data_IF_789545223047
#
_entry.id   IF_789545223047
#
_cell.length_a   1.000
_cell.length_b   1.000
_cell.length_c   1.000
_cell.angle_alpha   90.00
_cell.angle_beta   90.00
_cell.angle_gamma   90.00
#
_symmetry.space_group_name_H-M   'P 1'
#
loop_
_entity.id
_entity.type
_entity.pdbx_description
1 polymer ?
#
# COMPACT_ATOMS: atom_id res chain seq x y z
N UNK A 1 -17.13 -62.76 -34.03
CA UNK A 1 -15.71 -61.93 -32.90
C UNK A 1 -16.56 -61.58 -32.03
N UNK A 2 -16.28 -62.10 -30.88
CA UNK A 2 -16.99 -61.22 -29.85
C UNK A 2 -15.95 -60.43 -29.28
N UNK A 3 -16.08 -59.18 -28.81
CA UNK A 3 -15.03 -58.15 -28.25
C UNK A 3 -15.49 -58.34 -26.95
N UNK A 4 -14.10 -59.27 -26.13
CA UNK A 4 -14.17 -59.17 -25.18
C UNK A 4 -13.63 -58.21 -24.32
N UNK A 5 -14.69 -56.99 -24.06
CA UNK A 5 -14.15 -55.88 -23.40
C UNK A 5 -14.19 -56.50 -21.84
N UNK A 6 -13.14 -56.92 -21.07
CA UNK A 6 -12.79 -56.57 -20.13
C UNK A 6 -12.56 -55.73 -19.13
N UNK A 7 -13.97 -55.12 -18.79
CA UNK A 7 -14.25 -54.04 -17.59
C UNK A 7 -12.76 -54.46 -16.69
N UNK A 8 -11.64 -53.85 -16.60
CA UNK A 8 -11.17 -53.83 -15.84
C UNK A 8 -11.58 -52.85 -14.61
N UNK A 9 -12.21 -53.38 -13.66
CA UNK A 9 -13.21 -52.32 -12.71
C UNK A 9 -12.07 -51.44 -11.82
N UNK A 10 -12.42 -50.55 -11.16
CA UNK A 10 -11.54 -50.05 -10.41
C UNK A 10 -11.12 -50.26 -9.27
N UNK A 11 -10.13 -50.66 -8.94
CA UNK A 11 -10.02 -51.59 -7.24
C UNK A 11 -9.75 -50.32 -6.38
N UNK A 12 -10.81 -50.54 -5.50
CA UNK A 12 -11.54 -49.98 -4.53
C UNK A 12 -10.13 -50.06 -3.45
N UNK A 13 -10.60 -49.64 -2.16
CA UNK A 13 -9.43 -49.53 -1.05
C UNK A 13 -10.04 -51.02 -0.23
N UNK A 14 -11.08 -52.01 -0.30
CA UNK A 14 -11.47 -52.54 0.48
C UNK A 14 -11.24 -53.92 -0.18
N UNK A 15 -10.66 -53.82 -1.75
CA UNK A 15 -10.72 -54.72 -2.16
C UNK A 15 -9.56 -55.55 -1.71
N UNK A 16 -9.01 -56.65 -1.81
CA UNK A 16 -8.04 -57.26 -0.15
C UNK A 16 -6.79 -57.65 -1.72
N UNK A 17 -6.48 -57.05 -2.66
CA UNK A 17 -5.69 -57.29 -3.31
C UNK A 17 -4.63 -56.05 -4.01
N UNK A 18 -5.50 -54.70 -2.96
CA UNK A 18 -4.63 -53.53 -2.89
C UNK A 18 -3.50 -53.00 -2.18
N UNK A 19 -2.60 -53.54 -2.44
CA UNK A 19 -1.47 -53.35 -1.66
C UNK A 19 -1.28 -51.63 -1.28
N UNK A 20 0.15 -51.03 -0.19
CA UNK A 20 0.21 -49.76 0.06
C UNK A 20 1.46 -49.59 -1.53
N UNK A 21 1.51 -50.33 -2.20
CA UNK A 21 2.56 -49.52 -3.17
C UNK A 21 1.53 -49.88 -4.65
N UNK A 22 -0.04 -50.10 -4.80
CA UNK A 22 -0.63 -50.31 -5.58
C UNK A 22 -1.45 -48.49 -5.61
N UNK A 23 -1.27 -47.80 -4.08
CA UNK A 23 -1.68 -46.52 -3.71
C UNK A 23 -0.69 -45.37 -4.87
N UNK A 24 -1.03 -45.29 -6.22
CA UNK A 24 0.00 -44.62 -7.14
C UNK A 24 0.90 -43.54 -6.66
N UNK A 25 2.12 -43.98 -6.71
CA UNK A 25 2.88 -43.24 -6.26
C UNK A 25 4.36 -44.27 -5.96
N UNK A 26 4.15 -45.39 -5.25
CA UNK A 26 5.51 -46.36 -5.10
C UNK A 26 6.22 -46.47 -3.89
N UNK A 27 5.79 -45.42 -2.81
CA UNK A 27 6.32 -45.26 -1.61
C UNK A 27 5.56 -45.83 -1.19
N UNK A 28 6.50 -47.28 -1.06
CA UNK A 28 6.15 -48.26 0.16
C UNK A 28 6.01 -48.33 1.24
N UNK A 29 6.40 -47.15 2.12
CA UNK A 29 6.72 -46.65 3.27
C UNK A 29 6.74 -45.36 3.37
N UNK A 30 5.26 -44.66 3.34
CA UNK A 30 6.30 -42.29 4.14
C UNK A 30 6.00 -42.21 5.42
N UNK A 31 6.25 -43.06 5.92
CA UNK A 31 6.43 -43.00 7.79
C UNK A 31 4.92 -43.07 8.29
N UNK A 32 5.36 -42.46 9.47
CA UNK A 32 4.18 -42.45 10.47
C UNK A 32 3.58 -40.79 10.06
N UNK A 33 2.52 -40.50 10.14
CA UNK A 33 1.78 -39.36 10.18
C UNK A 33 1.47 -38.56 8.82
N UNK A 34 1.58 -39.40 8.23
CA UNK A 34 1.35 -39.14 6.67
C UNK A 34 -0.17 -40.05 6.30
N UNK A 35 -1.43 -38.64 5.59
CA UNK A 35 -2.47 -39.20 4.68
C UNK A 35 -2.03 -39.02 3.43
N UNK A 36 -3.09 -40.09 2.68
CA UNK A 36 -3.14 -40.11 1.01
C UNK A 36 -4.31 -39.51 0.83
N UNK A 37 -4.28 -37.65 0.21
CA UNK A 37 -5.35 -37.61 -0.72
C UNK A 37 -4.41 -36.38 -1.44
N UNK A 38 -5.95 -35.22 -2.47
CA UNK A 38 -5.35 -34.62 -3.23
C UNK A 38 -5.13 -32.90 -2.22
N UNK A 39 -4.26 -32.23 -2.88
CA UNK A 39 -3.99 -31.24 -1.81
C UNK A 39 -4.89 -30.10 -2.66
N UNK A 40 -5.07 -28.92 -2.54
CA UNK A 40 -5.23 -27.66 -2.86
C UNK A 40 -4.96 -27.51 -4.68
N UNK A 41 -3.84 -27.68 -4.52
CA UNK A 41 -3.61 -27.59 -5.93
C UNK A 41 -3.54 -29.13 -7.22
N UNK A 42 -4.57 -30.06 -6.14
CA UNK A 42 -5.26 -30.91 -7.59
C UNK A 42 -4.72 -31.90 -7.10
N UNK A 43 -3.30 -32.17 -6.75
CA UNK A 43 -2.27 -33.03 -7.13
C UNK A 43 -2.60 -34.07 -5.97
N UNK A 44 -2.55 -35.65 -5.99
CA UNK A 44 -2.60 -36.34 -5.50
C UNK A 44 -1.16 -37.12 -4.89
N UNK A 45 -0.99 -37.65 -3.87
CA UNK A 45 -0.19 -38.29 -3.05
C UNK A 45 -0.33 -38.52 -1.47
N UNK A 46 0.97 -38.47 -0.77
CA UNK A 46 0.77 -38.58 0.62
C UNK A 46 1.43 -37.25 1.16
N UNK A 47 0.31 -36.67 2.31
CA UNK A 47 0.93 -35.36 2.94
C UNK A 47 1.61 -35.35 4.21
N UNK A 48 1.68 -34.53 4.96
CA UNK A 48 2.09 -34.32 6.44
C UNK A 48 1.18 -34.49 7.03
N UNK A 49 0.33 -35.01 7.87
CA UNK A 49 -0.65 -34.52 9.12
C UNK A 49 -0.70 -33.40 9.48
N UNK A 50 -1.63 -33.00 9.45
CA UNK A 50 -1.80 -30.76 10.19
C UNK A 50 -0.87 -31.31 11.03
N UNK A 51 -0.03 -30.38 11.48
CA UNK A 51 0.79 -29.65 12.57
C UNK A 51 -0.28 -29.83 13.49
N UNK A 52 0.27 -30.86 15.14
CA UNK A 52 -1.11 -30.48 16.37
C UNK A 52 -0.68 -29.27 16.24
N UNK A 53 -2.08 -28.76 16.92
CA UNK A 53 -2.72 -27.52 17.30
C UNK A 53 -2.65 -27.97 19.23
N UNK A 54 -2.47 -29.17 19.73
CA UNK A 54 -2.97 -29.47 21.09
C UNK A 54 -2.12 -30.15 21.04
N UNK A 55 -1.76 -30.50 22.67
CA UNK A 55 -0.75 -31.54 23.33
C UNK A 55 -1.66 -32.04 24.59
N UNK A 56 -2.24 -33.49 24.51
CA UNK A 56 -2.89 -33.77 26.03
C UNK A 56 -2.09 -34.96 26.25
N UNK A 57 -2.07 -35.01 27.74
CA UNK A 57 -2.13 -36.64 28.39
C UNK A 57 -2.13 -36.63 29.90
N UNK A 58 -2.15 -37.35 30.46
CA UNK A 58 -2.26 -37.78 31.98
C UNK A 58 -1.12 -37.83 32.67
N UNK A 59 -1.01 -37.79 33.99
CA UNK A 59 0.33 -37.97 34.72
C UNK A 59 -0.43 -38.51 36.17
N UNK A 60 0.40 -38.71 37.00
CA UNK A 60 0.53 -38.86 38.07
C UNK A 60 1.46 -38.24 39.25
N UNK A 61 1.54 -38.63 40.64
CA UNK A 61 2.15 -37.86 41.48
C UNK A 61 3.59 -38.28 40.74
N UNK A 62 3.97 -40.06 41.10
CA UNK A 62 5.41 -40.07 40.76
C UNK A 62 5.38 -40.07 38.89
N UNK A 63 4.96 -38.96 38.63
CA UNK A 63 5.50 -37.77 37.31
C UNK A 63 6.22 -36.79 37.39
N UNK A 64 6.07 -36.68 38.57
CA UNK A 64 6.51 -35.19 39.51
C UNK A 64 7.65 -35.30 40.14
N UNK A 65 8.93 -33.76 39.87
CA UNK A 65 9.95 -34.22 40.39
C UNK A 65 9.56 -33.08 41.47
N UNK A 66 9.66 -33.31 42.93
CA UNK A 66 9.75 -32.55 43.92
C UNK A 66 8.37 -31.20 43.32
N UNK A 67 7.41 -31.95 42.95
CA UNK A 67 6.28 -31.14 43.14
C UNK A 67 6.11 -30.38 41.28
N UNK A 68 7.06 -30.73 40.59
CA UNK A 68 7.32 -30.10 39.05
C UNK A 68 6.94 -31.20 37.83
N UNK A 69 5.72 -30.43 37.06
CA UNK A 69 5.21 -31.55 35.88
C UNK A 69 6.45 -31.00 35.33
N UNK A 70 7.01 -31.82 34.15
CA UNK A 70 7.53 -31.62 32.45
C UNK A 70 6.79 -32.27 31.83
N UNK A 71 6.30 -31.13 31.29
CA UNK A 71 5.76 -31.77 29.85
C UNK A 71 6.36 -31.26 28.58
N UNK A 72 6.79 -32.49 27.56
CA UNK A 72 7.35 -32.29 26.59
C UNK A 72 6.07 -32.16 25.15
N UNK A 73 5.44 -31.25 24.73
CA UNK A 73 4.57 -31.21 23.91
C UNK A 73 5.01 -30.66 22.41
N UNK A 74 6.50 -30.46 22.06
CA UNK A 74 6.05 -30.72 20.57
C UNK A 74 5.88 -29.70 19.64
N UNK A 75 5.08 -28.42 20.10
CA UNK A 75 3.97 -27.74 19.30
C UNK A 75 4.77 -26.84 18.55
N UNK A 76 6.23 -26.86 18.66
CA UNK A 76 7.51 -25.71 17.94
C UNK A 76 6.95 -24.17 18.09
N UNK A 77 6.65 -23.80 19.46
CA UNK A 77 6.52 -23.12 20.00
C UNK A 77 6.76 -22.64 21.15
N UNK A 78 7.23 -21.80 21.86
CA UNK A 78 7.41 -21.09 23.55
C UNK A 78 5.99 -20.72 24.04
N UNK A 79 5.35 -19.95 23.23
CA UNK A 79 4.32 -19.20 24.41
C UNK A 79 2.94 -20.05 23.78
N UNK A 80 2.65 -21.24 25.17
CA UNK A 80 1.55 -22.13 24.76
C UNK A 80 0.71 -22.04 26.14
N UNK A 81 -0.23 -22.08 26.10
CA UNK A 81 -1.63 -22.27 27.00
C UNK A 81 -1.55 -23.63 27.77
N UNK A 82 -1.99 -23.79 28.57
CA UNK A 82 -1.89 -25.21 30.06
C UNK A 82 -3.09 -24.73 30.51
N UNK A 83 -3.46 -26.23 30.20
CA UNK A 83 -4.66 -26.59 31.31
C UNK A 83 -4.57 -27.67 32.03
N UNK A 84 -4.56 -27.66 33.12
CA UNK A 84 -4.67 -29.08 34.57
C UNK A 84 -5.89 -28.95 34.70
N UNK A 85 -6.32 -30.29 35.17
CA UNK A 85 -7.63 -31.37 35.25
C UNK A 85 -7.13 -32.17 36.06
N UNK A 86 -7.98 -31.90 37.57
CA UNK A 86 -7.74 -33.06 38.34
C UNK A 86 -8.67 -34.24 38.34
N UNK A 87 -8.15 -35.39 39.37
CA UNK A 87 -8.87 -37.08 38.76
C UNK A 87 -10.36 -36.83 39.15
N UNK A 88 -11.12 -35.64 39.62
CA UNK A 88 -12.59 -34.93 39.85
C UNK A 88 -13.15 -34.33 38.55
N UNK A 89 -12.36 -34.48 37.17
CA UNK A 89 -12.73 -33.67 36.34
C UNK A 89 -12.69 -31.79 36.50
N UNK A 90 -12.14 -31.29 37.74
CA UNK A 90 -12.16 -29.53 37.71
C UNK A 90 -10.57 -29.57 37.08
N UNK A 91 -10.81 -27.88 36.60
CA UNK A 91 -9.70 -27.50 36.36
C UNK A 91 -8.90 -26.83 37.34
N UNK A 92 -8.03 -26.88 37.73
CA UNK A 92 -6.68 -26.57 38.53
C UNK A 92 -5.75 -25.57 38.37
N UNK A 93 -5.76 -24.31 39.15
CA UNK A 93 -4.86 -23.13 38.68
C UNK A 93 -3.36 -23.42 39.33
N UNK A 94 -1.91 -23.93 38.21
CA UNK A 94 -0.98 -24.28 39.37
C UNK A 94 -0.36 -23.61 40.27
N UNK A 95 0.58 -22.86 40.40
CA UNK A 95 1.43 -22.58 41.12
C UNK A 95 2.32 -21.42 40.61
N UNK A 96 2.68 -22.35 39.59
CA UNK A 96 3.35 -21.27 38.50
C UNK A 96 3.43 -22.35 36.91
N UNK A 97 3.67 -21.85 35.89
CA UNK A 97 3.83 -21.80 35.14
C UNK A 97 4.35 -21.52 33.94
N UNK A 98 5.88 -22.43 33.84
CA UNK A 98 7.33 -21.68 32.81
C UNK A 98 6.95 -22.24 31.47
N UNK A 99 7.14 -21.55 30.65
CA UNK A 99 7.26 -21.69 28.97
C UNK A 99 9.18 -22.14 28.50
N UNK A 100 9.28 -23.32 28.87
CA UNK A 100 10.76 -23.15 28.95
C UNK A 100 11.68 -23.06 27.72
N UNK A 101 10.77 -23.91 26.58
CA UNK A 101 11.04 -24.17 25.20
C UNK A 101 9.93 -24.52 23.79
N UNK A 102 10.58 -24.13 22.88
CA UNK A 102 9.39 -24.81 21.52
C UNK A 102 9.25 -26.27 21.86
N UNK A 103 9.24 -26.62 22.71
CA UNK A 103 9.00 -27.96 23.00
C UNK A 103 8.69 -28.72 24.17
N UNK A 104 9.15 -27.81 25.46
CA UNK A 104 8.50 -27.95 26.55
C UNK A 104 8.28 -26.93 27.58
N UNK A 105 7.22 -27.24 28.22
CA UNK A 105 6.73 -26.46 29.45
C UNK A 105 6.77 -26.98 30.66
N UNK A 106 7.48 -25.96 31.95
CA UNK A 106 6.72 -26.74 33.41
C UNK A 106 6.02 -26.28 34.27
N UNK A 107 5.34 -27.16 34.95
CA UNK A 107 4.04 -26.88 35.91
C UNK A 107 4.37 -27.16 37.39
N UNK A 108 4.18 -25.79 38.14
CA UNK A 108 4.63 -26.23 39.29
C UNK A 108 3.27 -26.52 40.07
N UNK A 109 3.17 -27.71 41.26
CA UNK A 109 1.49 -28.35 41.44
C UNK A 109 2.22 -28.35 42.69
N UNK A 110 3.32 -27.26 43.52
CA UNK A 110 3.71 -27.87 44.72
C UNK A 110 2.89 -27.66 46.09
N UNK A 111 1.87 -26.68 45.87
CA UNK A 111 0.89 -26.51 47.27
C UNK A 111 -0.34 -27.52 46.70
N UNK A 112 -0.27 -28.31 46.12
CA UNK A 112 -1.12 -29.42 45.84
C UNK A 112 -0.82 -30.37 46.87
N UNK A 113 0.36 -30.71 47.37
CA UNK A 113 1.42 -32.19 47.81
C UNK A 113 1.01 -32.95 47.22
N UNK A 114 1.38 -34.08 47.79
CA UNK A 114 0.99 -35.54 47.45
C UNK A 114 -0.22 -35.92 46.35
N UNK A 115 -0.31 -35.87 45.07
CA UNK A 115 -1.58 -35.88 43.78
C UNK A 115 -2.03 -37.78 44.08
N UNK A 116 -3.37 -37.72 44.19
CA UNK A 116 -4.03 -38.58 43.96
C UNK A 116 -4.74 -38.83 42.51
N UNK A 117 -5.03 -40.23 42.36
CA UNK A 117 -6.16 -40.27 41.47
C UNK A 117 -4.63 -40.12 40.24
N UNK A 118 -5.54 -39.97 39.14
CA UNK A 118 -5.29 -39.75 37.38
C UNK A 118 -5.38 -38.44 36.71
N UNK A 119 -4.36 -37.30 37.09
CA UNK A 119 -4.85 -35.82 36.44
C UNK A 119 -4.42 -35.82 35.12
N UNK A 120 -4.85 -35.01 34.26
CA UNK A 120 -5.18 -34.48 32.75
C UNK A 120 -4.20 -33.24 32.73
N UNK A 121 -4.11 -32.75 31.73
CA UNK A 121 -3.12 -31.54 30.97
C UNK A 121 -3.67 -31.26 29.69
N UNK A 122 -3.63 -30.41 29.08
CA UNK A 122 -3.83 -29.74 27.70
C UNK A 122 -3.02 -28.61 27.37
N UNK A 123 -2.13 -28.81 26.28
CA UNK A 123 -1.25 -27.72 26.13
C UNK A 123 -1.80 -27.60 24.82
N UNK A 124 -2.01 -25.76 24.93
CA UNK A 124 -2.14 -25.52 23.43
C UNK A 124 -1.70 -24.38 22.33
N UNK A 125 -1.18 -25.13 21.23
CA UNK A 125 -0.30 -23.82 20.77
C UNK A 125 -1.20 -22.44 20.33
N UNK A 126 -0.70 -21.57 20.85
CA UNK A 126 -1.14 -20.29 20.81
C UNK A 126 -0.84 -19.21 19.97
N UNK A 127 -1.81 -18.87 19.21
CA UNK A 127 -1.45 -18.54 17.57
C UNK A 127 -1.30 -17.09 18.30
N UNK A 128 -0.44 -16.52 19.06
CA UNK A 128 -0.64 -14.62 18.96
C UNK A 128 1.29 -14.81 18.63
N UNK A 129 1.07 -14.03 17.61
CA UNK A 129 2.31 -13.52 17.17
C UNK A 129 2.94 -12.35 17.79
N UNK A 130 3.63 -12.42 18.52
CA UNK A 130 4.37 -10.92 19.23
C UNK A 130 5.18 -10.33 18.71
N UNK A 131 4.99 -10.23 17.18
CA UNK A 131 6.61 -9.86 16.53
C UNK A 131 5.57 -8.72 15.92
N UNK A 132 5.75 -7.33 16.09
CA UNK A 132 5.38 -6.42 15.64
C UNK A 132 4.95 -6.25 14.31
N UNK A 133 3.58 -5.91 13.67
CA UNK A 133 3.05 -5.83 12.47
C UNK A 133 4.47 -4.65 11.86
N UNK A 134 5.05 -5.30 10.60
CA UNK A 134 6.08 -4.59 9.97
C UNK A 134 5.36 -4.09 8.69
N UNK A 135 4.14 -4.86 8.29
CA UNK A 135 3.36 -4.49 7.42
C UNK A 135 1.75 -4.52 7.24
N UNK A 136 1.03 -3.77 6.77
CA UNK A 136 -0.22 -3.73 6.41
C UNK A 136 -0.60 -4.10 5.05
N UNK A 137 -1.21 -5.51 4.36
CA UNK A 137 -1.09 -5.88 3.16
C UNK A 137 -2.58 -6.42 3.02
N UNK A 138 -2.80 -6.30 1.87
CA UNK A 138 -4.02 -7.34 1.22
C UNK A 138 -3.87 -8.49 1.06
N UNK A 139 -5.36 -8.88 0.80
CA UNK A 139 -5.57 -10.73 1.08
C UNK A 139 -3.84 -11.15 -0.45
N UNK A 140 -4.15 -10.43 -1.87
CA UNK A 140 -3.13 -11.14 -2.62
C UNK A 140 -1.84 -10.64 -2.31
N UNK A 141 -1.39 -9.67 -1.76
CA UNK A 141 -0.05 -9.41 -0.64
C UNK A 141 0.14 -8.34 -2.01
N UNK A 142 -0.28 -7.78 -3.06
CA UNK A 142 0.40 -6.82 -3.92
C UNK A 142 0.04 -5.39 -3.66
N UNK A 143 -0.75 -5.00 -2.57
CA UNK A 143 -1.07 -3.55 -2.22
C UNK A 143 -0.34 -3.44 -0.89
N UNK A 144 0.62 -2.74 0.12
CA UNK A 144 1.40 -2.70 0.80
C UNK A 144 1.48 -1.29 1.30
N UNK A 145 0.93 -1.36 2.69
CA UNK A 145 2.12 -0.37 3.48
C UNK A 145 3.21 -1.18 4.58
N UNK A 146 4.53 -0.96 4.32
CA UNK A 146 5.55 -1.50 4.96
C UNK A 146 6.35 -0.55 5.63
N UNK A 147 7.02 -0.51 6.91
CA UNK A 147 7.73 -0.41 8.16
C UNK A 147 8.92 -1.15 8.29
N UNK A 148 9.81 -0.46 7.77
CA UNK A 148 11.22 -1.12 7.90
C UNK A 148 11.59 -2.48 7.13
N UNK A 149 12.30 -2.58 5.84
CA UNK A 149 12.82 -4.03 5.71
C UNK A 149 13.96 -4.90 6.00
N UNK A 150 14.59 -3.49 7.02
CA UNK A 150 15.68 -4.19 7.88
C UNK A 150 15.72 -3.48 9.07
N UNK A 151 16.85 -3.84 9.98
CA UNK A 151 16.84 -3.61 11.14
C UNK A 151 17.39 -2.29 11.57
N UNK A 152 17.71 -1.46 10.43
CA UNK A 152 18.34 -0.07 10.39
C UNK A 152 17.64 0.73 9.34
N UNK A 153 16.72 0.51 8.83
CA UNK A 153 16.12 1.12 7.35
C UNK A 153 14.68 2.10 8.06
N UNK A 154 15.05 3.00 8.35
CA UNK A 154 13.78 3.84 8.90
C UNK A 154 12.98 4.88 7.39
N UNK A 155 12.13 3.80 6.92
CA UNK A 155 11.59 4.05 5.56
C UNK A 155 10.21 3.44 5.76
N UNK A 156 9.12 3.83 5.60
CA UNK A 156 7.28 3.74 4.78
C UNK A 156 7.55 4.32 3.35
N UNK A 157 6.63 2.65 2.73
CA UNK A 157 6.63 2.49 1.87
C UNK A 157 5.34 2.14 1.27
N UNK A 158 4.50 2.58 0.45
CA UNK A 158 3.46 2.41 0.11
C UNK A 158 3.85 1.66 -1.53
N UNK A 159 2.81 0.46 -1.58
CA UNK A 159 2.51 -0.35 -2.67
C UNK A 159 1.46 -0.50 -3.33
N UNK A 160 1.10 -0.57 -4.83
CA UNK A 160 0.14 -1.14 -5.65
C UNK A 160 0.56 -1.86 -6.69
N UNK A 161 0.10 -2.81 -7.06
CA UNK A 161 0.19 -4.37 -7.99
C UNK A 161 2.01 -4.56 -7.68
N UNK A 162 2.36 -5.33 -6.23
CA UNK A 162 3.83 -4.75 -6.36
C UNK A 162 4.68 -4.19 -6.54
N UNK A 163 4.49 -3.00 -7.04
CA UNK A 163 5.17 -1.34 -7.18
C UNK A 163 5.38 -0.77 -5.98
N UNK A 164 6.69 -0.26 -5.27
CA UNK A 164 6.88 1.24 -4.69
C UNK A 164 6.03 2.44 -5.74
N UNK A 165 5.09 2.85 -4.77
CA UNK A 165 4.80 4.29 -5.50
C UNK A 165 4.80 5.62 -4.52
N UNK A 166 4.77 5.29 -3.48
CA UNK A 166 5.59 6.27 -2.27
C UNK A 166 6.39 5.72 -1.24
N UNK A 167 7.64 6.64 -0.42
CA UNK A 167 7.83 6.21 0.23
C UNK A 167 8.55 7.61 0.91
N UNK A 168 8.46 7.26 2.12
CA UNK A 168 8.65 8.47 3.06
C UNK A 168 10.25 7.27 3.72
N UNK A 169 11.46 8.49 4.06
CA UNK A 169 12.98 8.22 4.23
C UNK A 169 12.92 9.92 4.82
N UNK A 170 14.69 9.44 5.97
CA UNK A 170 14.90 10.98 6.48
C UNK A 170 15.30 12.10 5.02
N UNK A 171 14.25 13.26 5.54
CA UNK A 171 14.89 14.93 5.01
C UNK A 171 13.70 14.66 3.53
N UNK A 172 13.03 13.60 3.33
CA UNK A 172 12.65 12.83 2.04
C UNK A 172 11.38 13.85 1.70
N UNK A 173 10.35 14.41 3.35
CA UNK A 173 9.19 14.81 3.05
C UNK A 173 9.01 16.14 3.38
N UNK A 174 10.04 17.11 2.87
CA UNK A 174 9.11 18.26 2.55
C UNK A 174 9.89 18.55 1.28
N UNK A 175 10.29 17.53 0.54
CA UNK A 175 10.65 18.05 -0.66
C UNK A 175 10.20 17.26 -2.39
N UNK A 176 9.48 15.83 -2.17
CA UNK A 176 9.16 15.12 -3.67
C UNK A 176 7.52 14.83 -3.43
N UNK A 177 6.85 15.44 -2.68
CA UNK A 177 5.47 15.35 -2.93
C UNK A 177 4.63 16.13 -3.82
N UNK A 178 5.53 17.10 -4.35
CA UNK A 178 4.92 18.42 -4.94
C UNK A 178 5.92 18.60 -6.13
N UNK A 179 7.34 18.06 -6.31
CA UNK A 179 8.30 18.54 -7.65
C UNK A 179 7.56 17.80 -8.29
N UNK A 180 7.14 18.55 -9.12
CA UNK A 180 7.05 18.28 -10.48
C UNK A 180 8.46 18.72 -11.41
N UNK A 181 8.88 17.61 -11.29
CA UNK A 181 10.27 17.25 -12.47
C UNK A 181 10.14 17.52 -13.73
N UNK A 182 9.49 17.99 -14.49
CA UNK A 182 9.20 18.50 -16.13
C UNK A 182 9.33 19.85 -15.47
N UNK A 183 9.32 20.36 -17.10
CA UNK A 183 9.04 22.14 -17.26
C UNK A 183 7.53 21.66 -17.81
N UNK A 184 6.69 22.15 -16.68
CA UNK A 184 5.08 22.00 -16.95
C UNK A 184 4.75 23.64 -16.69
N UNK A 185 4.15 23.83 -17.94
CA UNK A 185 3.52 25.07 -17.58
C UNK A 185 2.76 25.73 -16.28
N UNK A 186 2.89 26.61 -15.54
CA UNK A 186 2.56 27.17 -14.34
C UNK A 186 1.38 27.22 -14.32
N UNK A 187 0.93 27.83 -15.94
CA UNK A 187 -0.67 28.28 -16.37
C UNK A 187 -2.09 27.47 -16.53
N UNK A 188 -2.63 27.26 -15.59
CA UNK A 188 -3.57 26.30 -15.59
C UNK A 188 -4.64 26.73 -17.01
N UNK A 189 -4.99 26.11 -18.04
CA UNK A 189 -5.63 26.31 -18.80
C UNK A 189 -5.25 27.58 -20.23
N UNK A 190 -4.04 27.36 -20.05
CA UNK A 190 -3.14 28.63 -21.11
C UNK A 190 -3.25 28.66 -22.33
N UNK A 191 -4.06 27.20 -22.44
CA UNK A 191 -4.84 27.14 -24.09
C UNK A 191 -6.01 27.63 -24.49
N UNK A 192 -6.83 27.94 -23.13
CA UNK A 192 -8.34 28.64 -23.47
C UNK A 192 -9.38 28.01 -24.14
N UNK A 193 -9.16 26.48 -23.72
CA UNK A 193 -9.90 25.70 -24.04
C UNK A 193 -11.65 25.27 -23.21
N UNK A 194 -11.29 25.62 -21.59
CA UNK A 194 -12.25 25.65 -20.78
C UNK A 194 -13.13 26.19 -20.13
N UNK A 195 -14.29 26.87 -20.03
CA UNK A 195 -15.40 27.92 -20.18
C UNK A 195 -16.74 27.19 -19.03
N UNK A 196 -15.91 26.35 -17.97
CA UNK A 196 -17.65 26.09 -17.12
C UNK A 196 -18.47 26.94 -16.91
N UNK A 197 -18.15 28.37 -16.56
CA UNK A 197 -18.74 29.77 -16.02
C UNK A 197 -19.28 30.52 -17.07
N UNK A 198 -19.14 29.74 -18.69
CA UNK A 198 -19.88 30.06 -19.91
C UNK A 198 -19.44 31.35 -20.69
N UNK A 199 -18.99 31.29 -22.00
CA UNK A 199 -18.99 31.65 -23.01
C UNK A 199 -18.51 33.46 -22.98
N UNK A 200 -18.73 33.75 -21.95
CA UNK A 200 -19.08 35.17 -21.59
C UNK A 200 -18.11 35.27 -20.57
N UNK A 201 -17.97 34.53 -19.73
CA UNK A 201 -17.17 34.90 -18.53
C UNK A 201 -15.57 34.63 -18.51
N UNK A 202 -14.69 34.51 -17.74
CA UNK A 202 -13.31 34.18 -17.79
C UNK A 202 -13.15 32.91 -17.98
N UNK A 203 -11.96 32.76 -19.02
CA UNK A 203 -11.54 30.88 -19.17
C UNK A 203 -11.12 30.58 -17.52
N UNK A 204 -11.22 29.39 -17.31
CA UNK A 204 -11.50 28.46 -16.22
C UNK A 204 -10.40 28.40 -15.47
N UNK A 205 -9.55 29.06 -14.53
CA UNK A 205 -8.53 29.12 -13.97
C UNK A 205 -8.36 30.75 -14.24
N UNK A 206 -8.52 31.62 -15.16
CA UNK A 206 -8.00 33.15 -15.39
C UNK A 206 -9.33 34.15 -14.48
N UNK A 207 -8.85 35.03 -14.49
CA UNK A 207 -9.44 36.72 -13.81
C UNK A 207 -9.85 37.60 -14.84
N UNK A 208 -10.47 38.22 -14.66
CA UNK A 208 -10.70 39.64 -15.63
C UNK A 208 -10.73 40.86 -14.37
N UNK A 209 -10.02 41.50 -15.11
CA UNK A 209 -9.83 42.96 -14.20
C UNK A 209 -10.14 43.76 -15.17
N UNK A 210 -11.30 44.63 -15.20
CA UNK A 210 -12.12 45.94 -16.04
C UNK A 210 -11.99 45.18 -17.50
N UNK A 211 -12.65 45.70 -18.74
CA UNK A 211 -13.13 45.04 -19.94
C UNK A 211 -14.41 44.11 -19.83
N UNK A 212 -14.28 43.03 -21.31
CA UNK A 212 -15.04 42.52 -21.81
C UNK A 212 -14.20 41.16 -21.85
N UNK A 213 -14.43 39.71 -21.84
CA UNK A 213 -13.59 38.83 -22.33
C UNK A 213 -15.19 38.21 -22.86
N UNK A 214 -14.88 37.27 -23.77
CA UNK A 214 -15.51 36.09 -24.98
C UNK A 214 -14.44 35.07 -25.32
N UNK A 215 -15.50 33.80 -25.62
CA UNK A 215 -15.10 32.67 -26.30
C UNK A 215 -14.87 32.73 -27.45
N UNK A 216 -13.59 33.12 -28.38
CA UNK A 216 -13.31 32.97 -29.90
C UNK A 216 -13.16 31.78 -30.25
N UNK A 217 -13.67 31.90 -31.85
CA UNK A 217 -13.96 30.13 -32.21
C UNK A 217 -13.43 30.52 -33.74
N UNK A 218 -13.15 31.98 -33.94
CA UNK A 218 -12.60 32.55 -35.21
C UNK A 218 -11.08 32.61 -35.40
N UNK A 219 -10.95 33.61 -34.98
CA UNK A 219 -9.54 33.80 -34.77
C UNK A 219 -9.07 32.76 -33.54
N UNK A 220 -8.03 31.90 -33.69
CA UNK A 220 -7.79 30.65 -32.92
C UNK A 220 -5.92 30.61 -33.17
N UNK A 221 -5.14 30.92 -32.08
CA UNK A 221 -3.94 30.18 -32.64
C UNK A 221 -2.92 28.84 -32.29
N UNK A 222 -4.25 28.49 -31.63
CA UNK A 222 -3.87 26.60 -31.16
C UNK A 222 -5.24 26.14 -30.59
N UNK A 223 -5.38 24.85 -30.65
CA UNK A 223 -6.76 24.30 -30.25
C UNK A 223 -7.79 24.63 -30.92
N UNK A 224 -9.06 24.62 -30.34
CA UNK A 224 -10.41 24.78 -30.70
C UNK A 224 -11.03 26.62 -30.47
N UNK A 225 -10.41 27.01 -29.22
CA UNK A 225 -10.70 28.43 -28.86
C UNK A 225 -9.15 29.04 -28.62
N UNK A 226 -9.52 30.53 -28.05
CA UNK A 226 -8.92 31.98 -27.92
C UNK A 226 -9.76 32.54 -26.84
N UNK A 227 -9.05 33.59 -25.81
CA UNK A 227 -9.77 34.41 -25.44
C UNK A 227 -10.20 36.14 -26.11
N UNK A 228 -10.86 36.05 -26.16
CA UNK A 228 -10.99 37.56 -26.54
C UNK A 228 -11.18 38.82 -25.60
N UNK A 229 -10.09 39.55 -25.58
CA UNK A 229 -10.53 40.38 -24.28
C UNK A 229 -10.51 41.76 -25.31
N UNK A 230 -11.76 42.56 -24.91
CA UNK A 230 -11.80 43.52 -24.95
C UNK A 230 -11.87 44.73 -23.97
N UNK A 231 -10.56 45.72 -24.09
CA UNK A 231 -10.47 46.67 -22.98
C UNK A 231 -11.70 47.90 -23.29
N UNK A 232 -11.37 48.48 -22.28
CA UNK A 232 -12.20 49.99 -22.05
C UNK A 232 -11.11 51.07 -22.08
N UNK A 233 -11.69 51.81 -21.20
CA UNK A 233 -10.39 52.77 -20.59
C UNK A 233 -10.01 52.60 -18.76
N UNK A 234 -8.44 52.43 -18.70
CA UNK A 234 -8.09 51.89 -17.80
C UNK A 234 -7.11 51.27 -17.87
N UNK A 235 -6.60 50.48 -16.50
CA UNK A 235 -5.86 49.63 -16.74
C UNK A 235 -6.69 48.31 -16.55
N UNK A 236 -6.66 47.60 -17.20
CA UNK A 236 -7.27 46.16 -17.79
C UNK A 236 -6.41 45.14 -18.03
N UNK A 237 -6.90 43.40 -17.82
CA UNK A 237 -5.88 42.54 -17.65
C UNK A 237 -7.06 41.42 -17.46
N UNK A 238 -6.68 40.18 -18.45
CA UNK A 238 -6.84 38.77 -18.01
C UNK A 238 -5.93 38.10 -17.03
N UNK A 239 -5.67 37.62 -16.14
CA UNK A 239 -4.78 36.87 -15.40
C UNK A 239 -5.20 35.98 -14.26
N UNK A 240 -4.05 34.65 -14.22
CA UNK A 240 -3.25 34.34 -12.58
C UNK A 240 -2.75 34.60 -12.15
N UNK A 241 -3.47 33.96 -11.02
CA UNK A 241 -2.06 34.10 -9.64
C UNK A 241 -1.66 33.21 -9.30
N UNK A 242 -0.80 32.74 -9.33
CA UNK A 242 0.54 31.33 -9.20
C UNK A 242 0.08 31.58 -7.88
N UNK A 243 -0.43 29.80 -7.30
CA UNK A 243 -0.33 30.02 -5.67
C UNK A 243 1.21 30.06 -4.83
N UNK A 244 0.99 30.65 -3.75
CA UNK A 244 1.81 31.26 -2.66
C UNK A 244 2.56 29.77 -2.41
N UNK A 245 2.25 28.68 -2.11
CA UNK A 245 3.03 27.50 -2.05
C UNK A 245 4.06 27.64 -3.42
N UNK A 246 3.82 27.35 -4.57
CA UNK A 246 4.51 27.61 -5.41
C UNK A 246 5.86 29.17 -5.68
N UNK A 247 4.92 29.87 -5.51
CA UNK A 247 5.67 31.35 -5.43
C UNK A 247 6.92 31.23 -4.62
N UNK A 248 7.21 30.70 -3.00
CA UNK A 248 8.26 30.67 -2.22
C UNK A 248 9.17 29.54 -2.79
N UNK A 249 8.96 28.70 -3.25
CA UNK A 249 9.48 27.72 -4.45
C UNK A 249 10.59 28.79 -5.11
N UNK A 250 10.16 29.76 -6.20
CA UNK A 250 9.99 30.74 -7.39
C UNK A 250 11.27 31.79 -7.07
N UNK A 251 11.36 31.78 -5.58
CA UNK A 251 11.82 33.16 -5.21
C UNK A 251 13.63 33.02 -5.81
N UNK A 252 14.14 33.39 -6.02
CA UNK A 252 15.88 33.79 -6.94
C UNK A 252 15.79 32.69 -8.13
N UNK A 253 14.91 32.24 -8.65
CA UNK A 253 14.95 31.87 -9.47
C UNK A 253 13.86 32.53 -11.05
N UNK A 254 14.75 32.24 -12.41
CA UNK A 254 13.99 32.65 -13.64
C UNK A 254 13.01 32.16 -13.89
N UNK A 255 12.13 32.82 -14.46
CA UNK A 255 10.66 32.49 -15.24
C UNK A 255 10.32 33.38 -16.68
N UNK A 256 10.09 32.32 -17.51
CA UNK A 256 9.61 32.86 -18.86
C UNK A 256 8.20 33.04 -19.13
N UNK A 257 7.53 33.91 -19.41
CA UNK A 257 6.30 33.95 -19.47
C UNK A 257 5.87 34.31 -21.25
N UNK A 258 5.56 33.15 -22.17
CA UNK A 258 5.16 33.58 -23.44
C UNK A 258 3.53 33.20 -23.90
N UNK A 259 2.91 34.34 -24.71
CA UNK A 259 2.13 33.92 -25.28
C UNK A 259 2.04 34.72 -26.26
N UNK A 260 1.33 34.03 -27.65
CA UNK A 260 0.64 34.28 -29.01
C UNK A 260 -0.38 35.62 -28.38
N UNK A 261 -0.55 36.53 -28.93
CA UNK A 261 -1.29 37.62 -28.50
C UNK A 261 -1.65 38.26 -30.62
N UNK A 262 -3.13 38.29 -30.76
CA UNK A 262 -3.38 39.09 -31.97
C UNK A 262 -4.76 40.20 -31.58
N UNK A 263 -3.99 41.75 -32.45
CA UNK A 263 -4.43 42.68 -31.71
C UNK A 263 -4.20 43.69 -32.72
N UNK A 264 -4.76 44.40 -33.27
CA UNK A 264 -4.18 46.28 -34.06
C UNK A 264 -4.20 47.09 -33.36
N UNK A 265 -3.94 46.86 -32.02
CA UNK A 265 -3.79 47.80 -31.14
C UNK A 265 -1.93 47.64 -30.47
N UNK A 266 -1.57 49.04 -30.84
CA UNK A 266 0.15 48.80 -30.39
C UNK A 266 -0.27 49.15 -28.66
N UNK A 267 0.54 48.61 -28.65
CA UNK A 267 0.65 49.09 -26.72
C UNK A 267 -0.04 48.07 -25.87
N UNK A 268 -0.07 46.70 -26.36
CA UNK A 268 -0.74 45.82 -25.71
C UNK A 268 0.86 44.29 -25.19
N UNK A 269 0.78 44.31 -24.13
CA UNK A 269 1.93 43.48 -23.68
C UNK A 269 1.70 42.32 -22.78
N UNK A 270 2.39 41.37 -22.76
CA UNK A 270 2.49 40.66 -21.39
C UNK A 270 3.13 40.99 -20.53
N UNK A 271 2.62 40.19 -18.88
CA UNK A 271 3.65 41.04 -17.64
C UNK A 271 3.45 39.99 -17.17
N UNK A 272 4.49 39.74 -16.27
CA UNK A 272 4.59 38.52 -14.98
C UNK A 272 4.76 40.08 -14.04
N UNK A 273 3.88 40.13 -12.75
CA UNK A 273 4.06 40.94 -11.45
C UNK A 273 3.71 40.25 -10.51
N UNK A 274 5.06 40.75 -9.10
CA UNK A 274 4.80 40.02 -7.84
C UNK A 274 3.72 40.58 -6.92
N UNK A 275 3.79 39.87 -6.17
CA UNK A 275 2.65 40.43 -4.67
C UNK A 275 3.24 42.10 -4.12
N UNK A 276 5.25 41.95 -4.06
CA UNK A 276 5.50 43.27 -3.99
C UNK A 276 5.48 44.33 -4.49
N UNK A 277 5.00 44.32 -5.96
CA UNK A 277 4.44 45.60 -6.87
C UNK A 277 5.94 45.32 -8.16
N UNK A 278 6.94 44.68 -7.87
CA UNK A 278 7.71 44.16 -8.80
C UNK A 278 7.34 43.60 -9.96
N UNK A 279 7.43 44.23 -11.40
CA UNK A 279 6.97 43.98 -12.35
C UNK A 279 7.63 43.95 -13.40
N UNK A 280 7.72 43.34 -14.57
CA UNK A 280 8.12 42.86 -16.02
C UNK A 280 7.22 42.88 -16.93
N UNK A 281 7.53 43.89 -18.30
CA UNK A 281 6.43 43.59 -18.93
C UNK A 281 7.74 43.07 -20.20
N UNK A 282 6.65 42.54 -21.12
CA UNK A 282 7.12 42.00 -22.53
C UNK A 282 7.34 43.73 -23.57
N UNK A 283 8.08 43.52 -24.49
CA UNK A 283 7.68 44.61 -25.64
C UNK A 283 6.03 44.64 -26.20
N UNK A 284 5.61 45.65 -26.57
CA UNK A 284 4.10 45.72 -26.85
C UNK A 284 4.56 45.22 -28.19
N UNK A 285 3.54 44.49 -28.48
CA UNK A 285 2.59 43.77 -30.14
C UNK A 285 2.67 45.25 -30.66
N UNK A 286 2.81 44.62 -31.83
CA UNK A 286 3.54 45.72 -32.70
C UNK A 286 1.96 46.66 -33.34
N UNK A 287 0.75 46.20 -33.51
CA UNK A 287 -0.13 46.61 -33.68
C UNK A 287 -0.82 45.89 -35.09
N UNK A 288 -0.04 44.99 -35.78
CA UNK A 288 -0.05 44.79 -36.97
C UNK A 288 -1.51 43.96 -36.95
N UNK A 289 -2.16 43.42 -36.21
CA UNK A 289 -3.82 42.87 -36.44
C UNK A 289 -3.46 41.38 -36.36
N UNK A 290 -1.57 40.70 -36.74
CA UNK A 290 -1.81 39.05 -36.64
C UNK A 290 -1.20 38.21 -35.61
N UNK A 291 -1.20 37.47 -35.12
CA UNK A 291 -0.57 36.71 -34.08
C UNK A 291 1.14 37.23 -33.74
N UNK A 292 1.45 37.12 -32.69
CA UNK A 292 3.16 37.74 -32.44
C UNK A 292 3.01 36.75 -31.22
N UNK A 293 4.16 36.23 -31.18
CA UNK A 293 4.53 36.07 -29.95
C UNK A 293 5.49 37.02 -28.67
N UNK A 294 4.71 37.16 -28.33
CA UNK A 294 5.20 38.11 -26.76
C UNK A 294 5.53 36.97 -25.71
N UNK A 295 7.01 37.62 -25.67
CA UNK A 295 7.66 37.02 -24.77
C UNK A 295 8.56 37.81 -23.25
N UNK A 296 8.06 37.33 -21.92
CA UNK A 296 8.77 38.39 -20.91
C UNK A 296 9.47 37.18 -19.77
N UNK A 297 10.84 38.01 -19.80
CA UNK A 297 11.88 37.12 -18.67
C UNK A 297 11.62 37.67 -17.63
N UNK A 298 11.60 37.04 -16.04
CA UNK A 298 11.66 37.62 -14.71
C UNK A 298 12.45 36.84 -14.00
N UNK A 299 13.12 37.47 -13.11
CA UNK A 299 13.99 36.89 -11.60
C UNK A 299 12.96 36.98 -10.21
N UNK A 300 12.35 36.27 -9.93
CA UNK A 300 11.14 36.51 -8.78
C UNK A 300 12.05 36.90 -7.88
N UNK A 301 11.85 37.60 -6.99
CA UNK A 301 12.49 38.37 -5.87
C UNK A 301 11.99 37.91 -4.37
N UNK A 302 11.08 37.15 -4.38
CA UNK A 302 10.04 36.75 -3.12
C UNK A 302 10.19 38.01 -2.06
N UNK A 303 9.03 37.93 -1.33
CA UNK A 303 8.54 38.85 -0.77
C UNK A 303 9.73 38.97 0.65
N UNK A 304 10.12 40.28 0.83
CA UNK A 304 10.78 40.92 1.66
C UNK A 304 10.53 40.71 3.42
#
# INVERSE_FOLDING_TARGET
MADRHTRVRSKQLKDSDVRPEDLQGGIASPGNSKYYGTNDSGTTGFYDLPASTAFLGSFVDGDLSSGILTITHNLGTQYVSVVIVDDNDKLVMPDDVIMTSTTVVTVDLSSYGTLTGTWRYLVLKSGASLTAPTKIQDADGDTSVDCEQNTDEDKIRFKIAGSEVLRFEDGAVAGNIFRNTGVQNLLLNGSFEYWYAGTSSAPDGWAISGGTIARESTNIHRGSYSAKFTSTSGVQNLRQIVPNLIYSQLTGKVFTFSAYVKTSNSGIHIQIMENNGSQTNSSNHSGSGNWELLTVTHTVQGDG
#
